data_IF_420690371834
#
_entry.id   IF_420690371834
#
_cell.length_a   1.000
_cell.length_b   1.000
_cell.length_c   1.000
_cell.angle_alpha   90.00
_cell.angle_beta   90.00
_cell.angle_gamma   90.00
#
_symmetry.space_group_name_H-M   'P 1'
#
loop_
_entity.id
_entity.type
_entity.pdbx_description
1 polymer ?
#
# COMPACT_ATOMS: atom_id res chain seq x y z
N UNK A 1 33.90 7.35 4.79
CA UNK A 1 33.46 6.39 5.32
C UNK A 1 31.98 6.30 5.35
N UNK A 2 31.49 5.31 4.59
CA UNK A 2 30.28 4.88 4.33
C UNK A 2 29.18 4.31 5.17
N UNK A 3 28.23 5.58 5.23
CA UNK A 3 27.12 5.11 5.94
C UNK A 3 26.16 4.27 5.33
N UNK A 4 26.24 2.91 5.60
CA UNK A 4 25.02 2.40 5.18
C UNK A 4 24.21 2.13 6.07
N UNK A 5 23.06 3.09 5.68
CA UNK A 5 21.78 3.27 6.84
C UNK A 5 21.21 1.64 6.60
N UNK A 6 21.54 0.98 7.67
CA UNK A 6 20.49 -0.57 8.17
C UNK A 6 19.15 -0.19 8.46
N UNK A 7 18.69 0.30 7.65
CA UNK A 7 17.18 0.56 7.87
C UNK A 7 16.79 -0.40 8.75
N UNK A 8 16.06 -0.68 9.91
CA UNK A 8 15.55 -1.51 10.65
C UNK A 8 14.56 -2.34 10.06
N UNK A 9 14.52 -3.50 9.68
CA UNK A 9 14.11 -4.71 8.57
C UNK A 9 12.35 -4.40 8.94
N UNK A 10 11.87 -3.91 10.05
CA UNK A 10 10.54 -3.35 9.85
C UNK A 10 9.75 -2.48 9.47
N UNK A 11 10.90 -1.41 9.23
CA UNK A 11 10.62 -0.20 8.43
C UNK A 11 10.88 -0.53 6.91
N UNK A 12 11.67 -1.71 6.46
CA UNK A 12 11.62 -1.67 5.31
C UNK A 12 10.39 -2.99 4.98
N UNK A 13 9.97 -3.73 5.27
CA UNK A 13 8.67 -4.32 5.05
C UNK A 13 7.77 -3.26 4.76
N UNK A 14 7.75 -2.19 6.54
CA UNK A 14 6.61 -1.48 5.75
C UNK A 14 6.80 -0.41 4.93
N UNK A 15 7.87 0.18 4.35
CA UNK A 15 7.99 0.94 2.86
C UNK A 15 7.82 0.22 1.82
N UNK A 16 7.88 -1.21 1.22
CA UNK A 16 7.36 -2.30 1.02
C UNK A 16 6.59 -2.41 0.67
N UNK A 17 5.42 -2.90 1.70
CA UNK A 17 3.99 -2.88 1.73
C UNK A 17 3.23 -1.53 1.88
N UNK A 18 3.63 -0.13 1.76
CA UNK A 18 3.02 0.78 1.35
C UNK A 18 3.34 1.35 0.17
N UNK A 19 4.42 0.79 -1.02
CA UNK A 19 4.77 0.58 -2.36
C UNK A 19 3.84 -0.03 -3.42
N UNK A 20 3.72 -1.06 -2.66
CA UNK A 20 2.57 -2.19 -3.01
C UNK A 20 1.46 -1.85 -2.91
N UNK A 21 1.06 -1.43 -1.91
CA UNK A 21 -0.19 -1.05 -1.95
C UNK A 21 -0.94 0.37 -3.20
N UNK A 22 0.19 1.25 -3.14
CA UNK A 22 0.25 2.23 -4.07
C UNK A 22 0.04 2.10 -4.96
N UNK A 23 1.12 0.78 -5.99
CA UNK A 23 0.85 -0.02 -7.25
C UNK A 23 -0.64 -0.40 -7.87
N UNK A 24 -0.80 -1.52 -6.70
CA UNK A 24 -2.49 -1.78 -6.79
C UNK A 24 -3.19 -0.70 -6.82
N UNK A 25 -3.20 0.35 -5.89
CA UNK A 25 -3.75 1.70 -6.34
C UNK A 25 -3.97 2.10 -7.53
N UNK A 26 -2.70 2.53 -7.98
CA UNK A 26 -2.34 3.10 -9.03
C UNK A 26 -3.00 2.03 -10.64
N UNK A 27 -2.92 0.92 -10.13
CA UNK A 27 -3.29 -0.24 -11.28
C UNK A 27 -5.27 0.11 -11.53
N UNK A 28 -5.73 -0.03 -10.83
CA UNK A 28 -6.64 0.08 -10.33
C UNK A 28 -8.00 1.66 -10.94
N UNK A 29 -7.21 2.72 -10.31
CA UNK A 29 -7.13 3.95 -10.78
C UNK A 29 -6.74 4.05 -12.58
N UNK A 30 -5.79 3.61 -12.42
CA UNK A 30 -5.29 3.41 -14.40
C UNK A 30 -6.89 2.60 -15.29
N UNK A 31 -7.38 1.47 -14.82
CA UNK A 31 -8.19 0.92 -14.69
C UNK A 31 -9.63 1.13 -15.28
N UNK A 32 -9.97 2.10 -14.01
CA UNK A 32 -10.89 3.25 -14.20
C UNK A 32 -11.02 4.45 -15.22
N UNK A 33 -9.46 5.12 -14.73
CA UNK A 33 -9.49 6.33 -16.45
C UNK A 33 -10.22 5.37 -17.71
N UNK A 34 -9.38 3.70 -17.75
CA UNK A 34 -9.49 3.60 -19.20
C UNK A 34 -11.05 3.30 -19.48
N UNK A 35 -12.04 2.77 -18.23
CA UNK A 35 -13.36 2.36 -18.97
C UNK A 35 -13.85 3.10 -19.85
N UNK A 36 -13.86 4.89 -19.65
CA UNK A 36 -14.18 5.98 -21.17
C UNK A 36 -14.02 5.37 -21.89
N UNK A 37 -12.30 5.70 -22.37
CA UNK A 37 -12.11 5.68 -23.71
C UNK A 37 -12.52 4.28 -24.13
N UNK A 38 -12.14 2.97 -23.33
CA UNK A 38 -12.45 1.45 -24.06
C UNK A 38 -14.05 1.65 -24.57
N UNK A 39 -15.11 2.17 -23.65
CA UNK A 39 -16.35 2.27 -23.93
C UNK A 39 -16.39 3.33 -25.47
N UNK A 40 -15.93 4.82 -25.54
CA UNK A 40 -15.83 5.12 -26.82
C UNK A 40 -15.41 4.43 -27.54
N UNK A 41 -14.28 3.47 -27.92
CA UNK A 41 -13.63 2.26 -28.64
C UNK A 41 -14.74 1.75 -29.13
N UNK A 42 -15.97 1.08 -28.39
CA UNK A 42 -17.05 0.20 -28.16
C UNK A 42 -17.73 0.78 -29.20
N UNK A 43 -18.37 2.31 -29.02
CA UNK A 43 -19.16 2.97 -29.73
C UNK A 43 -18.83 3.65 -30.96
N UNK A 44 -17.51 2.95 -31.44
CA UNK A 44 -16.96 3.37 -33.10
C UNK A 44 -16.15 4.55 -32.76
N UNK A 45 -16.38 5.09 -31.65
CA UNK A 45 -15.08 6.98 -31.80
C UNK A 45 -13.45 6.02 -31.84
N UNK A 46 -12.79 6.92 -32.75
CA UNK A 46 -11.61 6.75 -32.81
C UNK A 46 -10.63 7.24 -32.22
N UNK A 47 -9.85 6.86 -30.80
CA UNK A 47 -9.37 7.82 -29.98
C UNK A 47 -8.16 8.15 -30.46
N UNK A 48 -7.03 8.91 -30.83
CA UNK A 48 -5.58 9.01 -31.25
C UNK A 48 -5.09 8.29 -29.42
N UNK A 49 -3.85 8.19 -29.70
CA UNK A 49 -2.68 7.41 -28.51
C UNK A 49 -2.35 8.33 -27.32
N UNK A 50 -2.37 10.30 -28.09
CA UNK A 50 -2.78 11.16 -26.98
C UNK A 50 -3.89 11.52 -26.21
N UNK A 51 -5.26 11.33 -27.33
CA UNK A 51 -6.45 11.21 -26.51
C UNK A 51 -6.81 10.10 -25.27
N UNK A 52 -5.87 9.19 -25.67
CA UNK A 52 -6.22 7.75 -24.98
C UNK A 52 -5.06 8.16 -23.61
N UNK A 53 -4.31 8.43 -23.65
CA UNK A 53 -3.47 8.76 -22.34
C UNK A 53 -3.87 10.28 -21.86
N UNK A 54 -4.79 11.49 -22.47
CA UNK A 54 -4.87 12.15 -21.45
C UNK A 54 -6.74 12.02 -20.47
N UNK A 55 -6.94 11.09 -20.89
CA UNK A 55 -7.99 10.12 -20.29
C UNK A 55 -7.40 9.89 -18.87
N UNK A 56 -6.26 9.35 -18.63
CA UNK A 56 -5.20 8.56 -17.75
C UNK A 56 -4.60 9.55 -16.69
N UNK A 57 -5.91 10.75 -15.74
CA UNK A 57 -5.07 11.74 -14.97
C UNK A 57 -5.46 11.28 -13.35
N UNK A 58 -3.72 10.42 -13.55
CA UNK A 58 -3.88 9.59 -12.03
C UNK A 58 -3.22 10.75 -11.56
N UNK A 59 -2.78 12.16 -11.99
CA UNK A 59 -2.39 12.74 -11.16
C UNK A 59 -3.51 13.55 -9.67
N UNK A 60 -4.79 13.18 -10.14
CA UNK A 60 -6.14 13.69 -9.69
C UNK A 60 -5.59 12.70 -7.77
N UNK A 61 -5.47 11.74 -8.50
CA UNK A 61 -5.31 10.17 -7.15
C UNK A 61 -4.36 9.99 -6.62
N UNK A 62 -3.07 10.45 -6.38
CA UNK A 62 -1.68 10.81 -6.02
C UNK A 62 -2.26 10.90 -4.53
N UNK A 63 -2.50 12.07 -4.16
CA UNK A 63 -2.59 12.21 -2.93
C UNK A 63 -3.88 11.39 -2.11
N UNK A 64 -4.62 10.90 -2.78
CA UNK A 64 -5.73 9.70 -2.34
C UNK A 64 -4.40 8.21 -1.99
N UNK A 65 -3.94 7.86 -3.43
CA UNK A 65 -3.69 6.93 -3.29
C UNK A 65 -2.09 6.67 -2.31
N UNK A 66 -1.44 7.48 -2.02
CA UNK A 66 -0.55 7.98 -0.94
C UNK A 66 -1.07 8.10 0.46
N UNK A 67 -1.98 8.54 0.84
CA UNK A 67 -2.56 8.88 2.34
C UNK A 67 -3.22 7.35 2.55
N UNK A 68 -4.32 6.69 1.72
CA UNK A 68 -4.66 5.70 2.04
C UNK A 68 -3.98 4.44 2.15
N UNK A 69 -2.49 4.31 1.44
CA UNK A 69 -1.84 3.11 1.50
C UNK A 69 -0.88 3.28 2.53
N UNK A 70 -0.82 4.62 3.12
CA UNK A 70 -0.18 4.61 4.49
C UNK A 70 -0.71 4.31 5.60
N UNK A 71 -2.25 4.82 5.75
CA UNK A 71 -3.27 4.37 6.23
C UNK A 71 -3.73 3.11 6.53
N UNK A 72 -3.62 1.99 5.58
CA UNK A 72 -3.85 0.47 5.79
C UNK A 72 -2.57 -0.41 5.91
N UNK A 73 -1.36 0.60 5.64
CA UNK A 73 0.10 -0.13 6.29
C UNK A 73 0.14 -0.09 7.58
N UNK A 74 0.02 1.10 8.05
CA UNK A 74 0.31 1.74 9.39
C UNK A 74 -0.64 1.24 10.79
N UNK A 75 -2.03 0.68 10.07
CA UNK A 75 -3.19 -0.04 10.55
C UNK A 75 -2.69 -1.83 11.06
N UNK A 76 -2.38 -2.07 10.17
CA UNK A 76 -1.49 -3.55 9.83
C UNK A 76 -0.05 -3.85 10.59
N UNK A 77 1.05 -2.59 10.94
CA UNK A 77 1.88 -2.57 11.63
C UNK A 77 1.47 -2.41 13.44
N UNK A 78 0.81 -1.69 13.05
CA UNK A 78 0.03 -1.33 14.71
C UNK A 78 -0.27 -2.95 15.26
N UNK A 79 -1.16 -3.74 14.71
CA UNK A 79 -1.98 -4.96 14.70
C UNK A 79 -0.70 -5.92 14.96
N UNK A 80 0.33 -6.14 13.82
CA UNK A 80 1.34 -7.13 14.40
C UNK A 80 2.02 -7.05 15.76
N UNK A 81 2.42 -5.32 16.03
CA UNK A 81 3.21 -4.58 17.27
C UNK A 81 2.05 -5.42 18.50
N UNK A 82 0.97 -5.06 18.54
CA UNK A 82 0.06 -5.47 19.65
C UNK A 82 -0.28 -7.12 19.62
N UNK A 83 0.12 -7.63 18.72
CA UNK A 83 -0.44 -9.01 18.92
C UNK A 83 1.54 -9.46 19.17
N UNK A 84 2.23 -8.99 18.92
CA UNK A 84 3.62 -9.35 19.73
C UNK A 84 3.61 -9.54 21.02
N UNK A 85 3.21 -7.67 21.82
CA UNK A 85 3.36 -7.06 23.20
C UNK A 85 2.07 -8.66 23.86
N UNK A 86 1.33 -9.41 22.81
CA UNK A 86 0.20 -9.91 23.96
C UNK A 86 0.95 -11.39 23.77
N UNK A 87 1.69 -11.90 23.02
CA UNK A 87 2.06 -13.56 23.02
C UNK A 87 3.39 -13.04 23.89
N UNK A 88 4.14 -11.90 24.12
CA UNK A 88 5.45 -12.38 25.14
C UNK A 88 5.23 -11.88 26.79
N UNK A 89 3.71 -11.44 26.72
CA UNK A 89 3.16 -11.05 27.84
C UNK A 89 2.64 -12.64 28.48
N UNK A 90 1.91 -13.27 27.74
CA UNK A 90 1.17 -14.55 28.11
C UNK A 90 2.70 -15.31 28.36
N UNK A 91 3.57 -15.65 28.02
CA UNK A 91 4.41 -16.22 27.70
C UNK A 91 5.45 -15.82 29.13
N UNK A 92 5.15 -14.21 30.02
CA UNK A 92 5.99 -14.13 30.83
C UNK A 92 5.03 -13.89 32.23
N UNK A 93 3.99 -14.45 31.85
CA UNK A 93 2.61 -14.36 32.48
C UNK A 93 3.11 -16.53 33.20
N UNK A 94 3.26 -17.04 32.10
CA UNK A 94 3.42 -18.54 32.20
C UNK A 94 4.25 -19.10 33.07
N UNK A 95 5.95 -18.17 32.68
CA UNK A 95 7.25 -18.59 33.47
C UNK A 95 7.05 -18.26 34.67
N UNK A 96 6.03 -17.17 35.41
CA UNK A 96 6.03 -16.64 36.67
C UNK A 96 4.85 -17.69 37.50
N UNK A 97 4.28 -18.57 37.06
CA UNK A 97 3.31 -19.40 37.62
C UNK A 97 4.11 -20.62 37.50
N UNK A 98 5.39 -20.87 36.90
CA UNK A 98 6.28 -22.94 36.58
C UNK A 98 6.84 -22.47 37.97
N UNK A 99 7.39 -21.20 38.41
CA UNK A 99 7.95 -20.79 39.87
C UNK A 99 7.46 -20.01 40.43
N UNK A 100 6.43 -20.60 41.37
CA UNK A 100 6.34 -19.72 42.45
C UNK A 100 7.41 -19.46 43.66
#
# INVERSE_FOLDING_TARGET
>A
MKQTLKLNTNWEKFIVGTLYIMFTMTLVFTLISLYVPLKGLFLGKNFTLIEFLSYIELRKYIPVIITVSIAINAKEFRKKKQLFLLTTRIKNKNIRNLYP
#
